data_IF_460311656813
#
_entry.id   IF_460311656813
#
_cell.length_a   1.000
_cell.length_b   1.000
_cell.length_c   1.000
_cell.angle_alpha   90.00
_cell.angle_beta   90.00
_cell.angle_gamma   90.00
#
_symmetry.space_group_name_H-M   'P 1'
#
loop_
_entity.id
_entity.type
_entity.pdbx_description
1 polymer ?
#
# COMPACT_ATOMS: atom_id res chain seq x y z
N UNK A 1 9.04 -1.13 -3.75
CA UNK A 1 8.05 -2.45 -3.53
C UNK A 1 7.88 -3.51 -3.12
N UNK A 2 6.68 -3.30 -2.07
CA UNK A 2 6.52 -4.49 -0.87
C UNK A 2 5.79 -5.43 -1.46
N UNK A 3 5.91 -6.98 -0.29
CA UNK A 3 4.63 -7.84 -0.63
C UNK A 3 3.15 -7.39 -0.59
N UNK A 4 2.87 -6.82 1.15
CA UNK A 4 1.85 -6.84 1.98
C UNK A 4 1.58 -5.52 2.01
N UNK A 5 0.73 -4.34 2.02
CA UNK A 5 0.01 -3.22 2.36
C UNK A 5 -0.97 -3.16 3.65
N UNK A 6 -0.81 -3.31 4.66
CA UNK A 6 -1.71 -3.91 5.84
C UNK A 6 -1.76 -2.39 6.51
N UNK A 7 -1.16 -2.31 7.80
CA UNK A 7 -1.13 -0.56 8.90
C UNK A 7 -0.12 0.70 8.34
N UNK A 8 0.94 0.35 6.79
CA UNK A 8 1.50 1.02 5.90
C UNK A 8 2.75 1.44 6.69
N UNK A 9 3.10 1.16 8.25
CA UNK A 9 4.40 1.50 8.47
C UNK A 9 5.69 1.21 8.26
N UNK A 10 5.84 0.10 7.74
CA UNK A 10 6.82 -0.67 6.77
C UNK A 10 7.03 0.29 5.67
N UNK A 11 6.15 0.94 4.78
CA UNK A 11 6.16 1.56 3.90
C UNK A 11 6.24 3.24 3.79
N UNK A 12 5.84 3.21 4.63
CA UNK A 12 6.47 4.71 5.18
C UNK A 12 7.56 5.30 5.82
N UNK A 13 8.57 4.50 6.60
CA UNK A 13 9.50 4.11 6.87
C UNK A 13 10.94 3.99 5.40
N UNK A 14 10.14 3.23 4.87
CA UNK A 14 11.61 3.05 3.60
C UNK A 14 11.00 4.28 2.95
N UNK A 15 9.89 5.15 2.67
CA UNK A 15 10.03 6.42 1.90
C UNK A 15 10.91 7.17 2.88
N UNK A 16 9.99 7.24 4.41
CA UNK A 16 11.56 8.29 5.07
C UNK A 16 12.90 7.78 4.90
N UNK A 17 13.53 6.28 4.73
CA UNK A 17 14.92 6.52 4.23
C UNK A 17 15.36 6.86 3.13
N UNK A 18 14.19 7.01 1.73
CA UNK A 18 14.50 7.23 0.10
C UNK A 18 14.66 9.08 0.78
N UNK A 19 14.04 9.78 1.57
CA UNK A 19 13.91 11.12 1.46
C UNK A 19 15.41 11.43 2.16
N UNK A 20 15.52 10.63 3.49
CA UNK A 20 16.97 11.03 4.08
C UNK A 20 18.00 11.16 2.97
N UNK A 21 18.21 9.93 2.36
CA UNK A 21 19.28 9.86 1.13
C UNK A 21 19.37 11.12 0.24
N UNK A 22 18.44 11.91 -0.24
CA UNK A 22 18.00 12.58 -1.13
C UNK A 22 17.27 12.24 -2.13
N UNK A 23 16.85 11.57 -2.06
CA UNK A 23 15.96 11.03 -3.11
C UNK A 23 14.55 11.10 -3.11
N UNK A 24 13.76 11.17 -4.29
CA UNK A 24 12.07 10.89 -3.92
C UNK A 24 11.62 9.79 -4.57
N UNK A 25 10.45 9.37 -3.74
CA UNK A 25 10.14 8.52 -4.22
C UNK A 25 8.85 8.64 -5.30
N UNK A 26 8.95 8.10 -6.16
CA UNK A 26 7.74 8.22 -7.55
C UNK A 26 6.80 7.46 -7.55
N UNK A 27 7.15 6.01 -6.90
CA UNK A 27 5.58 5.15 -6.54
C UNK A 27 5.39 4.47 -5.54
N UNK A 28 4.61 3.39 -4.98
CA UNK A 28 4.70 2.93 -4.12
C UNK A 28 3.83 1.24 -5.00
N UNK A 29 4.82 0.71 -5.41
CA UNK A 29 4.04 -0.75 -5.99
C UNK A 29 3.52 -1.90 -4.71
N UNK A 30 2.42 -2.60 -4.91
CA UNK A 30 2.32 -3.61 -3.25
C UNK A 30 1.70 -4.83 -4.56
N UNK A 31 2.31 -6.48 -4.07
CA UNK A 31 1.51 -7.24 -4.36
C UNK A 31 0.14 -7.83 -3.90
N UNK A 32 -0.07 -7.43 -2.63
CA UNK A 32 -1.52 -7.80 -2.31
C UNK A 32 -1.75 -6.25 -1.00
N UNK A 33 -2.74 -5.82 -1.51
CA UNK A 33 -3.34 -4.62 -0.19
C UNK A 33 -4.33 -5.16 0.63
N UNK A 34 -4.73 -4.91 1.95
CA UNK A 34 -6.17 -5.25 2.51
C UNK A 34 -6.41 -3.63 2.93
N UNK A 35 -7.11 -3.29 2.04
CA UNK A 35 -7.98 -2.52 1.50
C UNK A 35 -8.70 -2.29 2.87
N UNK A 36 -9.13 -3.00 3.81
CA UNK A 36 -10.12 -3.12 4.52
C UNK A 36 -9.28 -2.01 5.81
N UNK A 37 -7.77 -1.68 5.79
CA UNK A 37 -7.01 -1.17 6.75
C UNK A 37 -6.41 -0.15 6.32
N UNK A 38 -6.21 0.77 7.42
CA UNK A 38 -5.75 2.05 7.02
C UNK A 38 -4.64 2.76 6.49
N UNK A 39 -3.61 1.85 5.62
CA UNK A 39 -2.05 1.62 5.26
C UNK A 39 -1.67 2.24 3.68
N UNK A 40 -2.80 1.98 3.51
CA UNK A 40 -3.19 2.96 1.88
C UNK A 40 -3.80 4.21 2.04
N UNK A 41 -4.73 4.50 3.22
CA UNK A 41 -5.06 6.31 3.15
C UNK A 41 -3.98 6.98 4.06
N UNK A 42 -2.93 6.02 4.68
CA UNK A 42 -1.27 7.08 5.67
C UNK A 42 -0.53 7.02 4.09
N UNK A 43 -0.44 6.47 3.72
CA UNK A 43 0.23 6.03 2.30
C UNK A 43 -0.08 7.53 1.48
N UNK A 44 -1.13 7.83 1.07
CA UNK A 44 -2.12 8.67 0.08
C UNK A 44 -1.74 10.19 0.40
N UNK A 45 -1.76 10.39 1.74
CA UNK A 45 -1.41 11.30 2.29
C UNK A 45 -0.20 12.19 1.94
N UNK A 46 0.69 11.50 1.52
CA UNK A 46 2.03 11.79 1.10
C UNK A 46 1.90 12.51 -0.13
N UNK A 47 0.62 12.26 -0.67
CA UNK A 47 0.97 12.31 -2.29
C UNK A 47 1.78 11.73 -2.99
N UNK A 48 2.59 10.48 -2.25
CA UNK A 48 2.85 9.37 -3.23
C UNK A 48 1.77 8.23 -4.00
N UNK A 49 1.94 8.11 -5.18
CA UNK A 49 0.70 6.83 -5.83
C UNK A 49 1.30 5.66 -5.28
N UNK A 50 -0.33 4.51 -5.00
CA UNK A 50 -0.40 3.76 -4.48
C UNK A 50 -0.74 2.93 -5.41
N UNK A 51 -0.08 1.38 -5.85
CA UNK A 51 -0.40 1.38 -6.82
C UNK A 51 -0.32 -0.65 -6.24
N UNK A 52 -1.66 -1.41 -6.23
CA UNK A 52 -1.81 -2.59 -5.86
C UNK A 52 -2.53 -3.45 -6.95
N UNK A 53 -1.71 -4.98 -6.99
CA UNK A 53 -1.83 -5.80 -7.87
C UNK A 53 -3.33 -6.36 -7.58
N UNK A 54 -3.27 -6.66 -6.12
CA UNK A 54 -4.77 -7.46 -5.54
C UNK A 54 -4.90 -6.86 -4.60
N UNK A 55 -5.84 -6.43 -4.39
CA UNK A 55 -6.89 -5.89 -3.51
C UNK A 55 -7.77 -6.31 -2.58
N UNK A 56 -7.67 -6.09 -1.59
CA UNK A 56 -8.78 -7.27 -0.73
C UNK A 56 -9.35 -6.05 0.22
N UNK A 57 -11.21 -6.02 -0.37
CA UNK A 57 -12.05 -5.58 0.19
C UNK A 57 -12.34 -5.71 1.73
N UNK A 58 -12.54 -7.31 1.78
CA UNK A 58 -12.93 -7.68 3.12
C UNK A 58 -12.48 -9.18 2.99
N UNK A 59 -12.67 -10.24 4.13
CA UNK A 59 -13.07 -11.50 4.45
C UNK A 59 -14.14 -11.91 4.78
N UNK A 60 -15.04 -12.29 3.91
CA UNK A 60 -16.26 -12.56 3.87
C UNK A 60 -16.37 -14.40 3.91
N UNK A 61 -16.88 -15.28 5.31
CA UNK A 61 -17.61 -16.75 5.08
C UNK A 61 -16.16 -17.42 4.81
N UNK A 62 -14.76 -16.77 5.33
CA UNK A 62 -13.96 -17.56 5.03
C UNK A 62 -13.28 -17.36 2.97
N UNK A 63 -13.69 -16.66 2.90
CA UNK A 63 -13.32 -16.24 1.51
C UNK A 63 -12.83 -15.00 1.66
N UNK A 64 -12.09 -14.44 0.44
CA UNK A 64 -11.33 -13.17 0.11
C UNK A 64 -12.41 -12.78 -0.84
N UNK A 65 -12.83 -10.92 -0.25
CA UNK A 65 -13.90 -10.32 -1.41
C UNK A 65 -12.66 -9.40 -2.14
N UNK A 66 -12.70 -9.21 -3.30
CA UNK A 66 -11.62 -8.11 -3.84
C UNK A 66 -12.33 -6.98 -4.47
N UNK A 67 -11.59 -5.82 -4.11
CA UNK A 67 -11.75 -4.81 -5.32
C UNK A 67 -11.06 -4.97 -6.05
N UNK A 68 -11.53 -3.99 -7.17
CA UNK A 68 -10.72 -3.91 -8.45
C UNK A 68 -9.53 -2.86 -8.09
N UNK A 69 -8.15 -3.74 -8.42
CA UNK A 69 -7.13 -3.46 -9.32
C UNK A 69 -6.79 -2.28 -9.28
N UNK A 70 -5.70 -1.71 -9.07
CA UNK A 70 -4.74 -0.65 -9.91
C UNK A 70 -4.56 -0.83 -11.48
N UNK A 71 -4.34 -1.72 -11.78
CA UNK A 71 -4.14 -2.16 -12.97
C UNK A 71 -4.46 -3.32 -13.55
#
# INVERSE_FOLDING_TARGET
VDDFLANGQAAKGLVEIVEQAGAKVEAIGIVIEKSFQDGRGLLEKTGIPVFSLARLERFENGQVVFKEADL
#
